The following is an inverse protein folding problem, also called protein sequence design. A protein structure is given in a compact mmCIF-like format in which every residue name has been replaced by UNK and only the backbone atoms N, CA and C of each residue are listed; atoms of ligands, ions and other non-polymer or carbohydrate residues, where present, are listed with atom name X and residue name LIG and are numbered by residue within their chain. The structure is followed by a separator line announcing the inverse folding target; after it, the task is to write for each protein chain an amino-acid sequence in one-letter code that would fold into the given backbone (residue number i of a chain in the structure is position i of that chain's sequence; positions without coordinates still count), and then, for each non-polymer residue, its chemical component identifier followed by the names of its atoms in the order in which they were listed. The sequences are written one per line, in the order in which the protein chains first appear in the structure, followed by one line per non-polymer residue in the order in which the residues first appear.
data_IF_151581976804
#
_entry.id   IF_151581976804
#
_cell.length_a   1.000
_cell.length_b   1.000
_cell.length_c   1.000
_cell.angle_alpha   90.00
_cell.angle_beta   90.00
_cell.angle_gamma   90.00
#
_symmetry.space_group_name_H-M   'P 1'
#
loop_
_entity.id
_entity.type
_entity.pdbx_description
1 polymer ?
#
# COMPACT_ATOMS: atom_id res chain seq x y z
N UNK A 1 -13.08 7.05 23.92
CA UNK A 1 -13.56 6.76 22.33
C UNK A 1 -12.26 6.75 21.40
N UNK A 2 -12.35 5.97 20.27
CA UNK A 2 -11.60 6.06 19.37
C UNK A 2 -11.92 6.14 18.13
N UNK A 3 -11.13 6.50 17.08
CA UNK A 3 -11.43 7.24 15.65
C UNK A 3 -10.73 6.42 14.84
N UNK A 4 -11.10 5.66 14.04
CA UNK A 4 -10.43 4.47 12.63
C UNK A 4 -11.29 4.99 11.68
N UNK A 5 -10.16 4.38 10.54
CA UNK A 5 -10.38 4.90 8.96
C UNK A 5 -9.94 3.61 8.44
N UNK A 6 -10.35 3.67 7.19
CA UNK A 6 -9.81 2.31 6.48
C UNK A 6 -10.35 3.13 4.86
N UNK A 7 -9.27 2.54 3.67
CA UNK A 7 -9.83 3.19 2.51
C UNK A 7 -10.93 2.19 2.04
N UNK A 8 -12.25 2.82 1.73
CA UNK A 8 -12.79 2.28 0.65
C UNK A 8 -13.21 0.70 -0.19
N UNK A 9 -11.87 0.85 -0.66
CA UNK A 9 -11.69 -0.22 -1.74
C UNK A 9 -10.85 -1.37 -1.00
N UNK A 10 -10.00 -0.81 0.36
CA UNK A 10 -9.62 -2.02 0.92
C UNK A 10 -9.85 -3.43 0.86
N UNK A 11 -9.40 -4.21 1.26
CA UNK A 11 -9.68 -6.00 1.20
C UNK A 11 -10.34 -6.19 2.26
N UNK A 12 -10.92 -7.29 2.72
CA UNK A 12 -11.61 -7.70 3.75
C UNK A 12 -10.96 -7.21 4.90
N UNK A 13 -8.96 -8.46 4.76
CA UNK A 13 -8.25 -8.22 5.37
C UNK A 13 -7.22 -7.67 5.86
N UNK A 14 -7.36 -6.13 5.40
CA UNK A 14 -6.99 -5.15 5.71
C UNK A 14 -6.96 -4.32 6.83
N UNK A 15 -6.36 -3.59 7.68
CA UNK A 15 -5.99 -3.34 9.38
C UNK A 15 -7.36 -2.13 9.44
N UNK A 16 -8.19 -1.51 10.24
CA UNK A 16 -8.67 0.01 10.64
C UNK A 16 -7.05 0.38 11.13
N UNK A 17 -6.65 1.67 10.30
CA UNK A 17 -6.09 2.43 11.22
C UNK A 17 -6.61 3.86 12.21
N UNK A 18 -5.76 3.29 13.21
CA UNK A 18 -6.07 4.59 14.22
C UNK A 18 -6.09 5.72 14.21
N UNK A 19 -6.75 6.47 13.94
CA UNK A 19 -5.94 8.11 13.97
C UNK A 19 -6.34 8.90 15.19
N UNK A 20 -7.51 8.81 15.65
CA UNK A 20 -7.56 9.12 16.85
C UNK A 20 -7.94 8.48 18.28
N UNK A 21 -7.80 9.12 19.34
CA UNK A 21 -8.26 8.28 20.67
C UNK A 21 -8.61 9.63 21.85
N UNK A 22 -9.17 9.34 22.61
CA UNK A 22 -9.56 10.20 23.66
C UNK A 22 -10.89 9.75 25.13
N UNK A 23 -11.20 10.47 25.54
CA UNK A 23 -12.60 10.55 26.65
C UNK A 23 -13.49 11.18 26.42
N UNK A 24 -14.37 11.01 26.65
CA UNK A 24 -16.08 11.53 26.77
C UNK A 24 -16.20 11.70 28.11
N UNK A 25 -16.82 13.05 28.30
CA UNK A 25 -17.29 12.68 29.58
C UNK A 25 -18.36 13.97 30.05
N UNK A 26 -20.07 13.44 30.18
CA UNK A 26 -20.80 14.26 30.80
C UNK A 26 -20.34 15.98 31.08
N UNK A 27 -21.23 16.58 29.97
CA UNK A 27 -20.59 17.69 30.13
C UNK A 27 -20.78 18.55 31.86
N UNK A 28 -19.84 19.08 32.89
CA UNK A 28 -20.53 19.39 34.15
C UNK A 28 -20.93 20.76 33.89
N UNK A 29 -21.67 21.86 34.64
CA UNK A 29 -22.12 22.89 34.71
C UNK A 29 -21.02 23.20 34.77
N UNK A 30 -20.22 23.58 33.83
CA UNK A 30 -18.43 24.56 33.97
C UNK A 30 -19.28 26.04 34.17
N UNK A 31 -18.74 27.12 34.53
CA UNK A 31 -19.17 28.45 34.41
C UNK A 31 -18.53 28.54 33.16
N UNK A 32 -19.52 29.50 32.60
CA UNK A 32 -19.25 30.33 30.80
C UNK A 32 -17.63 30.80 31.18
N UNK A 33 -17.06 30.91 29.88
CA UNK A 33 -15.71 30.93 29.75
C UNK A 33 -16.16 32.47 29.41
N UNK A 34 -15.37 33.41 30.71
CA UNK A 34 -15.44 34.94 30.27
C UNK A 34 -14.97 35.94 29.67
N UNK A 35 -14.64 35.10 28.35
CA UNK A 35 -14.73 35.80 26.79
C UNK A 35 -15.58 36.15 26.49
N UNK A 36 -16.26 37.57 26.53
CA UNK A 36 -16.94 38.49 25.98
C UNK A 36 -16.55 38.68 24.52
N UNK A 37 -16.47 37.67 23.64
CA UNK A 37 -17.37 37.48 22.08
C UNK A 37 -18.29 38.93 21.61
N UNK A 38 -19.14 39.08 22.55
CA UNK A 38 -20.69 39.83 22.01
C UNK A 38 -20.34 41.24 21.60
N UNK A 39 -18.66 42.11 22.12
CA UNK A 39 -18.13 43.60 22.05
C UNK A 39 -17.15 43.18 20.39
N UNK A 40 -17.35 43.57 19.26
CA UNK A 40 -16.65 42.97 18.23
C UNK A 40 -16.66 44.00 16.93
N UNK A 41 -15.58 44.35 16.64
CA UNK A 41 -14.23 43.68 17.44
C UNK A 41 -13.73 44.03 18.50
N UNK A 42 -12.94 42.89 18.82
CA UNK A 42 -12.74 43.44 20.48
C UNK A 42 -12.26 44.86 21.09
N UNK A 43 -12.65 45.43 22.05
CA UNK A 43 -11.60 47.14 21.89
C UNK A 43 -10.19 46.64 22.55
N UNK A 44 -9.60 47.51 21.87
CA UNK A 44 -8.26 47.59 21.98
C UNK A 44 -7.08 46.41 21.18
N UNK A 45 -8.06 45.94 19.94
CA UNK A 45 -7.83 44.68 19.06
C UNK A 45 -6.97 45.39 17.87
N UNK A 46 -6.32 45.33 17.14
CA UNK A 46 -5.80 45.78 16.28
C UNK A 46 -5.93 45.19 14.84
N UNK A 47 -6.52 45.63 13.64
CA UNK A 47 -6.48 44.52 12.76
C UNK A 47 -5.04 43.93 12.15
N UNK A 48 -5.59 42.49 11.33
CA UNK A 48 -4.31 41.55 10.97
C UNK A 48 -4.72 41.85 9.45
N UNK A 49 -3.54 42.11 8.56
CA UNK A 49 -3.62 41.48 7.31
C UNK A 49 -4.09 40.08 6.75
N UNK A 50 -5.01 39.70 5.82
CA UNK A 50 -5.30 38.37 5.82
C UNK A 50 -5.70 38.40 4.60
N UNK A 51 -5.22 39.50 3.67
CA UNK A 51 -4.94 39.11 2.11
C UNK A 51 -3.67 38.71 1.91
N UNK A 52 -3.81 37.65 1.10
CA UNK A 52 -2.50 36.76 0.52
C UNK A 52 -2.26 35.71 1.28
N UNK A 53 -2.98 35.74 2.47
CA UNK A 53 -2.98 35.06 3.92
C UNK A 53 -2.57 33.44 3.28
N UNK A 54 -3.65 32.57 2.70
CA UNK A 54 -3.74 31.44 2.18
C UNK A 54 -2.43 30.71 0.93
N UNK A 55 -2.05 31.93 0.19
CA UNK A 55 -0.99 32.24 -0.31
C UNK A 55 0.68 31.92 -0.02
N UNK A 56 0.42 32.41 1.33
CA UNK A 56 1.47 32.51 2.27
C UNK A 56 1.45 31.01 3.14
N UNK A 57 0.47 30.41 3.30
CA UNK A 57 0.60 29.18 4.17
C UNK A 57 0.00 28.28 2.84
N UNK A 58 0.01 27.96 1.74
CA UNK A 58 0.72 27.38 0.76
C UNK A 58 1.70 26.81 0.41
N UNK A 59 2.52 28.30 0.58
CA UNK A 59 4.43 28.22 0.23
C UNK A 59 5.17 27.19 1.66
N UNK A 60 4.14 27.50 2.60
CA UNK A 60 4.34 26.52 3.72
C UNK A 60 3.95 25.19 3.98
N UNK A 61 3.57 24.49 3.08
CA UNK A 61 3.39 23.57 2.40
C UNK A 61 1.63 22.94 2.83
N UNK A 62 0.42 23.70 3.36
CA UNK A 62 -0.51 23.86 3.54
C UNK A 62 -1.28 23.64 2.45
N UNK A 63 -2.26 22.42 1.90
CA UNK A 63 -2.76 22.41 0.83
C UNK A 63 -4.00 22.89 0.90
N UNK A 64 -4.54 23.74 1.53
CA UNK A 64 -6.00 24.07 1.81
C UNK A 64 -6.74 24.39 0.55
N UNK A 65 -7.94 23.51 0.59
CA UNK A 65 -8.52 23.69 -1.03
C UNK A 65 -9.79 24.59 -0.47
N UNK A 66 -10.52 25.24 -1.38
CA UNK A 66 -11.79 26.03 -1.35
C UNK A 66 -12.57 26.10 0.13
N UNK A 67 -12.83 24.81 0.66
CA UNK A 67 -13.83 24.57 1.14
C UNK A 67 -13.44 24.84 2.54
N UNK A 68 -11.54 24.78 3.08
CA UNK A 68 -11.28 25.47 3.83
C UNK A 68 -10.48 26.87 4.39
N UNK A 69 -11.19 27.73 2.61
CA UNK A 69 -10.79 29.08 2.86
C UNK A 69 -11.72 30.10 3.74
N UNK A 70 -11.49 29.99 4.82
CA UNK A 70 -12.67 30.27 5.96
C UNK A 70 -13.06 31.55 6.71
N UNK A 71 -11.71 31.75 6.83
CA UNK A 71 -10.81 33.33 7.34
C UNK A 71 -11.49 34.01 6.90
N UNK A 72 -11.71 35.21 7.33
CA UNK A 72 -12.49 36.35 7.06
C UNK A 72 -11.70 37.85 7.13
N UNK A 73 -11.54 37.81 8.37
CA UNK A 73 -11.17 39.39 8.86
C UNK A 73 -10.60 38.66 10.09
N UNK A 74 -9.56 39.30 10.46
CA UNK A 74 -8.61 38.86 12.28
C UNK A 74 -8.00 39.90 12.45
N UNK A 75 -7.67 39.95 14.02
CA UNK A 75 -7.58 41.45 14.87
C UNK A 75 -6.43 40.53 15.73
N UNK A 76 -5.78 41.31 16.33
CA UNK A 76 -4.77 40.91 17.24
C UNK A 76 -4.48 41.86 18.68
N UNK A 77 -4.46 41.29 19.78
CA UNK A 77 -4.54 42.18 21.29
C UNK A 77 -3.19 41.41 22.19
N UNK A 78 -2.06 42.08 22.21
CA UNK A 78 -1.03 41.62 22.76
C UNK A 78 -0.88 40.47 22.05
N UNK A 79 -0.36 39.29 22.55
CA UNK A 79 -0.28 37.40 22.00
C UNK A 79 -1.81 36.94 21.82
N UNK A 80 -2.84 37.26 21.56
CA UNK A 80 -4.23 36.62 21.90
C UNK A 80 -4.28 37.39 20.23
N UNK A 81 -4.92 36.44 19.14
CA UNK A 81 -5.29 36.49 18.00
C UNK A 81 -7.33 36.39 18.13
N UNK A 82 -7.96 36.92 17.43
CA UNK A 82 -9.55 36.99 17.22
C UNK A 82 -9.83 37.11 15.50
N UNK A 83 -10.79 36.23 15.31
CA UNK A 83 -10.96 35.78 14.05
C UNK A 83 -12.51 35.86 13.80
N UNK A 84 -12.76 36.34 12.65
CA UNK A 84 -14.22 35.60 11.63
C UNK A 84 -14.02 34.51 11.18
N UNK A 85 -14.84 34.03 10.95
CA UNK A 85 -14.44 32.50 10.00
C UNK A 85 -16.09 32.31 9.41
N UNK A 86 -16.43 32.13 8.34
CA UNK A 86 -17.38 31.38 7.85
C UNK A 86 -17.28 30.46 6.56
N UNK A 87 -17.79 29.83 6.53
CA UNK A 87 -18.18 28.57 5.50
C UNK A 87 -18.41 29.83 4.05
N UNK A 88 -18.11 28.78 3.00
CA UNK A 88 -18.17 29.17 1.87
C UNK A 88 -19.96 28.85 1.51
N UNK A 89 -20.75 29.54 0.55
CA UNK A 89 -22.00 29.46 0.35
C UNK A 89 -22.36 28.14 0.15
N UNK A 90 -21.62 27.24 -0.56
CA UNK A 90 -22.23 25.36 -1.17
C UNK A 90 -22.10 24.88 0.19
N UNK A 91 -21.21 25.22 1.66
CA UNK A 91 -20.93 24.18 2.38
C UNK A 91 -21.74 24.78 3.38
N UNK A 92 -22.48 25.62 3.55
CA UNK A 92 -23.33 26.89 4.79
C UNK A 92 -24.59 25.97 4.55
N UNK A 93 -25.02 25.36 3.69
CA UNK A 93 -26.16 24.24 3.75
C UNK A 93 -26.37 22.88 4.51
N UNK A 94 -25.12 22.35 4.23
CA UNK A 94 -24.71 21.30 5.15
C UNK A 94 -24.56 21.48 7.14
N UNK A 95 -24.14 22.93 7.62
CA UNK A 95 -23.68 22.71 8.22
C UNK A 95 -24.21 22.32 9.64
N UNK A 96 -25.73 22.49 9.36
CA UNK A 96 -25.97 22.23 10.64
C UNK A 96 -26.60 20.72 10.81
N UNK A 97 -25.80 19.80 9.76
CA UNK A 97 -25.87 18.38 10.29
C UNK A 97 -24.82 18.06 10.87
N UNK A 98 -24.13 19.04 11.66
CA UNK A 98 -22.81 19.21 12.23
C UNK A 98 -23.30 19.53 13.84
N UNK A 99 -22.00 18.73 14.62
CA UNK A 99 -21.88 19.72 16.02
C UNK A 99 -21.30 21.50 15.06
N UNK A 100 -20.00 21.20 14.90
CA UNK A 100 -19.15 22.18 13.70
C UNK A 100 -18.87 21.88 12.70
N UNK A 101 -18.89 22.11 11.84
CA UNK A 101 -18.77 21.77 10.28
C UNK A 101 -17.30 21.57 10.36
N UNK A 102 -16.66 20.32 9.84
CA UNK A 102 -15.21 20.07 10.27
C UNK A 102 -14.15 21.68 9.20
N UNK A 103 -14.57 21.75 8.34
CA UNK A 103 -13.74 22.92 7.20
C UNK A 103 -13.92 24.33 8.35
N UNK A 104 -15.01 24.23 9.04
CA UNK A 104 -15.31 25.91 9.43
C UNK A 104 -14.93 25.48 11.24
N UNK A 105 -14.17 24.42 11.55
CA UNK A 105 -13.54 24.43 12.87
C UNK A 105 -11.90 24.35 12.75
N UNK A 106 -11.61 23.38 11.40
CA UNK A 106 -10.58 23.78 10.96
C UNK A 106 -10.13 25.48 10.44
N UNK A 107 -11.01 25.83 9.78
CA UNK A 107 -10.23 27.04 9.07
C UNK A 107 -10.49 28.92 11.13
N UNK A 108 -10.82 28.10 11.99
CA UNK A 108 -10.93 28.45 12.75
C UNK A 108 -9.50 28.68 13.38
N UNK A 109 -8.60 27.62 13.26
CA UNK A 109 -7.07 27.29 13.58
C UNK A 109 -6.59 27.90 12.73
N UNK A 110 -7.16 28.36 11.56
CA UNK A 110 -5.78 29.10 11.11
C UNK A 110 -5.38 30.86 11.37
N UNK A 111 -6.17 30.45 12.59
CA UNK A 111 -5.65 32.02 13.54
C UNK A 111 -4.27 31.58 14.33
N UNK A 112 -4.08 30.53 14.43
CA UNK A 112 -2.74 29.89 14.79
C UNK A 112 -1.65 30.83 14.06
N UNK A 113 -2.08 30.77 12.82
CA UNK A 113 -0.61 30.85 11.60
C UNK A 113 -0.79 32.59 11.87
N UNK A 114 -1.50 33.52 11.94
CA UNK A 114 -1.40 35.19 12.33
C UNK A 114 -0.76 34.87 13.35
N UNK A 115 0.54 34.41 14.14
CA UNK A 115 1.90 35.08 15.20
C UNK A 115 0.87 34.73 16.50
N UNK A 116 0.26 34.16 16.93
CA UNK A 116 0.01 32.96 18.11
C UNK A 116 1.38 32.39 18.63
N UNK A 117 1.99 31.49 17.82
CA UNK A 117 2.92 30.34 17.89
C UNK A 117 4.03 31.35 17.30
N UNK A 118 5.13 31.30 17.36
CA UNK A 118 6.41 31.03 16.24
C UNK A 118 6.11 30.11 15.50
N UNK A 119 6.82 30.59 14.31
CA UNK A 119 6.93 30.26 12.83
C UNK A 119 7.86 28.53 13.27
N UNK A 120 7.46 27.70 12.64
CA UNK A 120 7.80 26.37 12.58
C UNK A 120 9.04 25.80 12.69
N UNK A 121 9.74 27.07 11.18
CA UNK A 121 10.52 26.87 10.70
C UNK A 121 10.82 25.86 9.16
N UNK A 122 11.91 26.19 8.40
CA UNK A 122 11.83 26.02 7.18
C UNK A 122 11.85 24.66 7.00
N UNK A 123 10.81 24.34 6.04
CA UNK A 123 10.09 22.79 5.81
C UNK A 123 9.24 22.23 6.80
N UNK A 124 8.72 22.90 7.53
CA UNK A 124 8.20 22.14 8.70
C UNK A 124 6.38 23.11 8.86
N UNK A 125 5.69 22.07 9.27
CA UNK A 125 4.15 22.84 9.02
C UNK A 125 3.63 22.61 10.58
N UNK A 126 3.25 23.41 11.19
CA UNK A 126 2.26 23.43 12.49
C UNK A 126 0.80 22.64 12.23
N UNK A 127 0.38 21.64 13.15
CA UNK A 127 -0.69 21.03 13.30
C UNK A 127 -1.41 20.86 13.86
N UNK A 128 -2.68 20.62 14.80
CA UNK A 128 -3.30 20.15 16.01
C UNK A 128 -2.62 18.81 16.06
N UNK A 129 -2.45 18.46 17.40
CA UNK A 129 -2.57 17.32 17.80
C UNK A 129 -2.70 16.87 18.81
N UNK A 130 -3.04 17.56 20.13
CA UNK A 130 -3.99 17.18 21.56
C UNK A 130 -4.63 18.02 21.97
N UNK A 131 -6.23 17.39 22.29
CA UNK A 131 -6.62 18.56 22.53
C UNK A 131 -7.19 18.25 24.13
N UNK A 132 -7.90 18.78 24.96
CA UNK A 132 -7.84 18.71 26.40
C UNK A 132 -9.20 19.75 26.72
N UNK A 133 -10.31 19.38 27.57
CA UNK A 133 -11.07 20.33 27.93
C UNK A 133 -12.21 21.01 26.66
N UNK A 134 -12.29 19.90 25.50
CA UNK A 134 -13.08 20.40 24.50
C UNK A 134 -14.83 20.54 25.26
N UNK A 135 -15.43 21.40 25.28
CA UNK A 135 -17.17 21.50 25.32
C UNK A 135 -17.49 22.36 24.05
N UNK A 136 -18.69 21.33 23.52
CA UNK A 136 -19.26 22.20 22.49
C UNK A 136 -20.50 22.68 23.28
N UNK A 137 -21.00 23.80 22.81
CA UNK A 137 -22.31 24.79 23.64
C UNK A 137 -23.42 24.80 22.79
N UNK A 138 -23.06 24.49 21.75
CA UNK A 138 -24.06 24.70 20.78
C UNK A 138 -23.93 24.17 19.46
N UNK A 139 -24.76 23.74 18.23
CA UNK A 139 -24.50 22.96 17.38
C UNK A 139 -24.91 23.97 15.70
N UNK A 140 -24.50 23.50 14.44
CA UNK A 140 -25.11 23.85 13.15
C UNK A 140 -24.69 25.48 12.82
N UNK A 141 -23.39 26.00 13.58
CA UNK A 141 -22.88 27.18 13.16
C UNK A 141 -22.62 27.17 11.91
N UNK A 142 -22.75 28.04 11.20
CA UNK A 142 -21.91 28.58 9.60
C UNK A 142 -21.14 29.30 9.72
N UNK A 143 -21.10 29.94 10.78
CA UNK A 143 -20.01 31.38 11.18
C UNK A 143 -19.56 31.81 12.29
N UNK A 144 -18.56 31.74 12.97
CA UNK A 144 -17.73 32.18 14.15
C UNK A 144 -16.80 32.90 14.20
N UNK A 145 -17.02 33.60 15.34
CA UNK A 145 -15.97 34.59 15.78
C UNK A 145 -14.81 33.40 16.69
N UNK A 146 -13.56 33.86 16.58
CA UNK A 146 -12.71 32.63 17.37
C UNK A 146 -11.56 33.35 18.06
N UNK A 147 -11.10 33.34 19.32
CA UNK A 147 -10.22 33.98 19.87
C UNK A 147 -9.35 32.51 20.36
N UNK A 148 -8.02 32.62 19.85
CA UNK A 148 -6.89 32.06 20.29
C UNK A 148 -6.20 32.70 21.05
N UNK A 149 -5.39 32.29 22.40
CA UNK A 149 -4.65 32.64 22.98
C UNK A 149 -3.38 32.04 23.61
N UNK A 150 -2.00 32.38 23.95
CA UNK A 150 -1.09 31.57 24.33
C UNK A 150 -1.39 30.87 25.89
N UNK A 151 -1.18 29.58 26.28
CA UNK A 151 -1.64 29.16 27.46
C UNK A 151 0.03 28.74 28.16
N UNK A 152 0.09 29.70 29.30
CA UNK A 152 0.77 29.44 30.09
C UNK A 152 2.17 29.82 29.65
N UNK A 153 3.24 29.06 29.82
CA UNK A 153 4.82 29.19 29.16
C UNK A 153 5.11 28.56 28.16
N UNK A 154 4.10 27.73 27.44
CA UNK A 154 3.95 26.99 26.79
C UNK A 154 4.49 27.37 25.34
N UNK A 155 5.48 27.17 24.83
CA UNK A 155 5.67 27.28 23.31
C UNK A 155 4.70 26.92 22.39
N UNK A 156 4.25 25.76 22.38
CA UNK A 156 3.50 25.47 21.63
C UNK A 156 1.80 24.71 22.09
N UNK A 157 1.16 25.22 23.08
CA UNK A 157 0.13 25.22 23.70
C UNK A 157 -1.06 26.52 23.90
N UNK A 158 -1.95 26.31 23.42
CA UNK A 158 -3.35 27.37 23.28
C UNK A 158 -4.29 26.69 23.88
N UNK A 159 -5.29 28.15 24.13
CA UNK A 159 -6.83 28.00 24.29
C UNK A 159 -7.79 28.58 23.48
N UNK A 160 -8.53 27.73 23.01
CA UNK A 160 -9.29 28.45 22.16
C UNK A 160 -10.84 28.76 22.61
N UNK A 161 -11.42 29.55 21.93
CA UNK A 161 -13.24 29.89 22.17
C UNK A 161 -13.90 30.74 21.45
N UNK A 162 -14.98 30.09 21.15
CA UNK A 162 -15.68 30.03 19.77
C UNK A 162 -16.34 30.23 19.84
N UNK A 163 -17.36 31.24 19.28
CA UNK A 163 -18.65 32.02 19.28
C UNK A 163 -19.39 32.13 18.29
N UNK A 164 -20.62 32.71 18.12
CA UNK A 164 -21.29 32.13 16.85
C UNK A 164 -21.38 34.43 16.71
N UNK A 165 -21.75 34.75 15.58
CA UNK A 165 -21.83 35.93 15.07
C UNK A 165 -22.77 37.33 15.86
N UNK A 166 -23.59 36.58 17.40
CA UNK A 166 -23.97 37.03 18.13
C UNK A 166 -22.88 37.36 19.26
N UNK A 167 -22.11 36.49 18.97
CA UNK A 167 -20.98 36.29 20.73
C UNK A 167 -21.70 35.31 21.55
N UNK A 168 -22.79 34.74 21.16
CA UNK A 168 -23.06 33.33 21.98
C UNK A 168 -22.32 31.79 21.64
N UNK A 169 -21.98 31.46 22.85
CA UNK A 169 -20.80 30.58 22.68
C UNK A 169 -21.19 29.21 22.05
N UNK A 170 -20.16 28.54 21.05
CA UNK A 170 -20.27 27.32 20.16
C UNK A 170 -19.38 26.25 20.91
N UNK A 171 -17.78 26.79 21.23
CA UNK A 171 -17.29 25.97 21.59
C UNK A 171 -15.84 26.23 22.16
N UNK A 172 -15.52 25.76 23.22
CA UNK A 172 -14.34 25.77 23.86
C UNK A 172 -13.21 24.91 23.98
N UNK A 173 -12.16 24.75 23.68
CA UNK A 173 -10.94 24.39 24.02
C UNK A 173 -9.47 24.77 25.17
N UNK A 174 -9.79 23.84 26.28
CA UNK A 174 -8.93 24.71 27.47
C UNK A 174 -7.49 24.64 26.93
N UNK A 175 -7.49 23.79 26.21
CA UNK A 175 -5.77 23.38 25.79
C UNK A 175 -5.83 22.65 24.59
N UNK A 176 -4.80 23.40 23.75
CA UNK A 176 -4.81 22.53 22.21
C UNK A 176 -3.26 22.71 22.11
N UNK A 177 -2.57 21.35 22.18
CA UNK A 177 -1.13 21.27 21.94
C UNK A 177 -1.02 21.68 20.25
N UNK A 178 0.07 22.30 19.61
CA UNK A 178 0.12 22.23 18.12
C UNK A 178 1.57 21.96 17.87
N UNK A 179 1.73 21.28 17.08
CA UNK A 179 3.29 20.45 16.94
C UNK A 179 4.16 20.66 15.77
N UNK A 180 5.11 21.19 15.12
CA UNK A 180 5.81 20.83 13.99
C UNK A 180 5.86 19.64 13.58
N UNK A 181 5.95 19.15 12.32
CA UNK A 181 5.66 18.18 11.30
C UNK A 181 6.62 18.49 9.99
N UNK A 182 7.37 17.61 10.05
CA UNK A 182 8.38 17.90 8.77
C UNK A 182 7.07 17.16 7.35
N UNK A 183 7.24 18.38 6.13
CA UNK A 183 5.80 18.64 5.37
C UNK A 183 6.56 16.98 4.37
N UNK A 184 7.73 17.09 4.04
CA UNK A 184 7.86 15.76 3.09
C UNK A 184 7.57 14.44 3.52
N UNK A 185 7.46 14.58 4.66
CA UNK A 185 7.03 12.76 5.33
C UNK A 185 4.82 13.27 4.83
N UNK A 186 4.48 14.07 5.48
CA UNK A 186 3.15 14.15 5.03
C UNK A 186 2.96 13.50 3.36
N UNK A 187 3.90 14.17 2.88
CA UNK A 187 3.89 13.95 1.09
C UNK A 187 4.44 12.67 0.85
N UNK A 188 5.21 11.77 1.14
CA UNK A 188 5.57 10.39 1.39
C UNK A 188 4.47 9.52 1.59
N UNK A 189 4.06 9.97 2.83
CA UNK A 189 2.74 9.11 3.30
C UNK A 189 1.38 9.40 2.27
N UNK A 190 0.92 10.28 1.97
CA UNK A 190 0.09 10.75 0.54
C UNK A 190 0.24 10.07 -0.53
N UNK A 191 1.37 9.56 -0.80
CA UNK A 191 1.37 9.54 -2.01
C UNK A 191 0.70 8.10 -2.72
N UNK A 192 -0.17 8.08 -3.47
CA UNK A 192 -1.22 7.00 -4.00
C UNK A 192 -0.36 5.89 -4.84
N UNK A 193 1.11 6.69 -5.46
CA UNK A 193 1.78 5.92 -6.17
C UNK A 193 2.85 4.60 -5.24
N UNK A 194 2.80 4.52 -4.03
CA UNK A 194 3.30 3.67 -3.35
C UNK A 194 1.95 2.38 -2.71
N UNK A 195 1.10 3.17 -3.10
CA UNK A 195 -0.41 1.88 -2.88
C UNK A 195 -0.63 1.10 -4.27
N UNK A 196 0.18 1.61 -5.49
CA UNK A 196 -0.41 1.28 -6.96
C UNK A 196 1.08 0.44 -7.59
N UNK A 197 1.74 -0.13 -6.62
CA UNK A 197 3.34 -0.85 -7.07
C UNK A 197 2.91 -2.21 -6.41
N UNK A 198 3.30 -3.56 -6.58
CA UNK A 198 3.12 -4.78 -6.64
C UNK A 198 4.32 -5.23 -6.91
N UNK A 199 4.76 -6.21 -6.15
CA UNK A 199 6.13 -7.27 -6.62
C UNK A 199 5.30 -8.70 -6.35
N UNK A 200 6.32 -9.46 -6.66
CA UNK A 200 6.24 -11.14 -6.69
C UNK A 200 6.89 -11.36 -5.28
N UNK A 201 6.43 -12.01 -4.39
CA UNK A 201 7.20 -12.39 -3.51
C UNK A 201 7.31 -14.24 -3.26
N UNK A 202 8.46 -14.94 -3.11
CA UNK A 202 8.22 -16.26 -3.15
C UNK A 202 8.10 -16.90 -1.37
N UNK A 203 7.44 -17.02 -1.10
CA UNK A 203 7.10 -17.35 0.88
C UNK A 203 6.90 -18.89 0.70
N UNK A 204 7.33 -19.11 2.02
CA UNK A 204 7.47 -20.87 2.20
C UNK A 204 5.69 -21.28 1.86
N UNK A 205 5.58 -22.10 1.33
CA UNK A 205 4.70 -23.18 0.71
C UNK A 205 3.58 -23.42 2.23
N UNK A 206 2.86 -23.33 2.73
CA UNK A 206 2.20 -24.10 3.57
C UNK A 206 1.64 -25.31 3.15
N UNK A 207 1.89 -26.30 4.17
CA UNK A 207 2.18 -27.71 4.08
C UNK A 207 0.50 -28.00 3.99
N UNK A 208 -0.17 -28.57 2.79
CA UNK A 208 -1.10 -29.18 1.96
C UNK A 208 -1.45 -30.39 3.09
N UNK A 209 -3.05 -30.74 3.68
CA UNK A 209 -3.09 -31.93 4.46
C UNK A 209 -3.89 -33.11 3.36
N UNK A 210 -3.44 -32.95 2.34
CA UNK A 210 -4.37 -33.87 1.07
C UNK A 210 -3.28 -34.44 0.32
N UNK A 211 -2.95 -35.74 0.48
CA UNK A 211 -2.32 -36.65 -0.21
C UNK A 211 -2.90 -37.07 -1.26
N UNK A 212 -3.23 -36.81 -1.96
CA UNK A 212 -3.66 -37.87 -3.30
C UNK A 212 -2.57 -37.58 -4.25
N UNK A 213 -1.77 -38.96 -3.29
CA UNK A 213 -0.39 -39.56 -4.39
C UNK A 213 -0.51 -39.91 -5.99
N UNK A 214 -0.33 -39.25 -6.63
CA UNK A 214 -0.61 -39.42 -8.22
C UNK A 214 -0.08 -41.16 -8.36
N UNK A 215 -0.25 -42.00 -8.83
CA UNK A 215 0.16 -43.25 -8.77
C UNK A 215 0.85 -43.46 -10.31
N UNK A 216 0.12 -42.80 -11.48
CA UNK A 216 0.56 -42.90 -12.54
C UNK A 216 1.69 -41.83 -13.26
N UNK A 217 2.58 -41.23 -13.62
CA UNK A 217 3.58 -40.81 -14.18
C UNK A 217 3.59 -41.11 -15.62
N UNK A 218 3.85 -39.62 -16.45
CA UNK A 218 4.48 -39.94 -17.53
C UNK A 218 5.68 -39.29 -17.80
N UNK A 219 6.95 -39.24 -18.56
CA UNK A 219 7.56 -38.45 -18.96
C UNK A 219 8.13 -38.09 -20.46
N UNK A 220 7.00 -36.86 -20.75
CA UNK A 220 7.53 -36.40 -21.82
C UNK A 220 9.05 -35.79 -22.41
N UNK A 221 10.24 -36.53 -23.40
CA UNK A 221 10.80 -36.19 -23.91
C UNK A 221 12.13 -36.63 -22.93
N UNK A 222 13.57 -35.71 -23.23
CA UNK A 222 14.21 -36.03 -22.34
C UNK A 222 14.08 -35.82 -20.92
N UNK A 223 14.96 -36.66 -19.88
CA UNK A 223 14.96 -36.59 -18.47
C UNK A 223 16.34 -36.55 -18.02
N UNK A 224 16.83 -35.21 -17.72
CA UNK A 224 18.13 -35.09 -17.82
C UNK A 224 17.89 -35.32 -15.92
N UNK A 225 17.07 -34.47 -15.57
CA UNK A 225 17.01 -34.31 -13.62
C UNK A 225 16.72 -36.30 -13.32
N UNK A 226 16.66 -36.97 -13.85
CA UNK A 226 16.46 -38.10 -13.17
C UNK A 226 15.09 -38.77 -12.59
N UNK A 227 13.90 -37.83 -13.17
CA UNK A 227 12.61 -37.17 -12.31
C UNK A 227 12.02 -38.86 -11.86
N UNK A 228 12.31 -39.72 -13.28
CA UNK A 228 11.80 -41.08 -13.95
C UNK A 228 11.72 -41.57 -12.60
N UNK A 229 13.30 -42.00 -12.80
CA UNK A 229 13.79 -43.03 -11.31
C UNK A 229 13.64 -42.64 -9.90
N UNK A 230 13.46 -40.94 -9.65
CA UNK A 230 13.23 -41.20 -8.43
C UNK A 230 11.41 -41.04 -8.16
N UNK A 231 10.41 -40.86 -8.80
CA UNK A 231 9.29 -41.41 -8.79
C UNK A 231 9.71 -43.16 -8.38
N UNK A 232 9.61 -43.33 -9.62
CA UNK A 232 10.15 -45.30 -9.66
C UNK A 232 10.93 -45.83 -8.39
N UNK A 233 11.49 -45.12 -7.83
CA UNK A 233 12.22 -44.89 -6.24
C UNK A 233 11.24 -44.86 -5.27
N UNK A 234 10.00 -44.31 -5.42
CA UNK A 234 9.43 -43.94 -4.53
C UNK A 234 7.52 -45.19 -4.58
N UNK A 235 7.92 -45.66 -5.79
CA UNK A 235 6.77 -47.09 -5.90
C UNK A 235 5.72 -46.54 -6.84
N UNK A 236 5.97 -45.36 -7.54
CA UNK A 236 5.34 -44.75 -8.65
C UNK A 236 5.54 -45.78 -10.09
N UNK A 237 4.13 -45.62 -11.06
CA UNK A 237 4.39 -46.35 -12.17
C UNK A 237 4.61 -45.02 -13.02
N UNK A 238 6.09 -45.63 -13.95
CA UNK A 238 6.47 -44.25 -14.58
C UNK A 238 5.99 -44.51 -16.30
N UNK A 239 5.97 -44.05 -16.58
CA UNK A 239 6.03 -44.13 -18.23
C UNK A 239 7.29 -43.22 -19.60
N UNK A 240 7.46 -43.67 -19.89
CA UNK A 240 8.65 -42.81 -20.50
C UNK A 240 7.94 -42.41 -22.14
N UNK A 241 8.03 -41.53 -22.36
CA UNK A 241 7.33 -41.13 -23.91
C UNK A 241 8.12 -39.94 -24.60
N UNK A 242 8.05 -39.98 -26.32
CA UNK A 242 8.74 -39.09 -26.65
C UNK A 242 8.16 -38.04 -26.94
N UNK A 243 6.45 -38.01 -27.14
CA UNK A 243 5.75 -37.14 -27.20
C UNK A 243 4.47 -36.97 -26.73
N UNK A 244 3.44 -36.10 -26.88
CA UNK A 244 2.14 -36.27 -26.09
C UNK A 244 1.13 -37.40 -27.05
N UNK A 245 1.67 -37.52 -28.19
CA UNK A 245 1.07 -38.78 -29.14
C UNK A 245 1.04 -40.11 -28.41
N UNK A 246 2.50 -40.21 -28.06
CA UNK A 246 2.65 -41.42 -27.56
C UNK A 246 2.46 -41.45 -26.36
N UNK A 247 2.10 -40.74 -25.19
CA UNK A 247 1.62 -40.68 -23.72
C UNK A 247 0.01 -41.06 -24.24
N UNK A 248 -0.66 -40.59 -25.27
CA UNK A 248 -2.00 -40.48 -26.01
C UNK A 248 -2.63 -41.93 -26.33
N UNK A 249 -1.32 -42.75 -26.53
CA UNK A 249 -1.34 -44.48 -26.71
C UNK A 249 -1.11 -45.99 -25.84
N UNK A 250 -1.15 -45.13 -24.91
CA UNK A 250 -0.73 -45.96 -23.47
C UNK A 250 -2.57 -46.41 -23.01
N UNK A 251 -2.12 -47.26 -22.70
CA UNK A 251 -3.44 -48.16 -22.34
C UNK A 251 -3.93 -47.82 -20.81
N UNK A 252 -3.33 -46.88 -19.71
CA UNK A 252 -3.87 -46.28 -19.22
C UNK A 252 -3.35 -44.89 -19.28
N UNK A 253 -4.63 -43.87 -18.56
CA UNK A 253 -4.20 -42.14 -18.55
C UNK A 253 -3.35 -42.07 -17.17
N UNK A 254 -1.96 -41.33 -17.46
CA UNK A 254 -1.38 -40.75 -16.41
C UNK A 254 -2.11 -39.78 -15.86
N UNK A 255 -2.30 -40.33 -14.41
CA UNK A 255 -2.22 -38.86 -13.17
C UNK A 255 -1.58 -37.67 -13.79
N UNK A 256 -0.35 -37.47 -13.56
CA UNK A 256 0.65 -36.55 -13.98
C UNK A 256 1.64 -36.54 -15.57
N UNK A 257 1.69 -35.77 -15.99
CA UNK A 257 2.72 -35.70 -17.33
C UNK A 257 3.14 -34.59 -17.27
N UNK A 258 4.80 -35.14 -17.12
CA UNK A 258 6.09 -34.10 -16.69
C UNK A 258 7.09 -34.19 -18.15
N UNK A 259 7.08 -32.88 -18.49
CA UNK A 259 7.94 -32.13 -19.50
C UNK A 259 9.25 -31.75 -18.85
N UNK A 260 10.41 -32.36 -18.82
CA UNK A 260 11.57 -31.58 -18.41
C UNK A 260 11.95 -30.73 -19.50
N UNK A 261 12.53 -29.67 -18.82
CA UNK A 261 13.37 -28.36 -19.58
C UNK A 261 14.57 -28.65 -19.10
N UNK A 262 15.67 -28.99 -19.62
CA UNK A 262 16.71 -28.47 -19.37
C UNK A 262 17.34 -27.48 -20.43
N UNK A 263 18.83 -26.12 -19.45
CA UNK A 263 19.15 -25.17 -20.09
C UNK A 263 20.28 -25.69 -21.31
N UNK A 264 20.17 -25.20 -22.53
CA UNK A 264 21.14 -25.59 -23.69
C UNK A 264 22.43 -24.79 -22.90
N UNK A 265 23.61 -25.52 -22.83
CA UNK A 265 24.71 -24.68 -22.85
C UNK A 265 25.90 -24.21 -23.84
N UNK A 266 24.70 -23.59 -24.57
CA UNK A 266 24.96 -23.18 -26.10
C UNK A 266 25.40 -21.15 -25.63
N UNK A 267 26.46 -20.17 -26.36
CA UNK A 267 26.82 -19.52 -25.87
C UNK A 267 25.51 -18.37 -26.23
N UNK A 268 25.53 -16.90 -25.83
CA UNK A 268 24.77 -15.80 -25.64
C UNK A 268 24.00 -15.14 -27.03
N UNK A 269 24.83 -15.58 -28.36
CA UNK A 269 24.77 -15.21 -29.19
C UNK A 269 23.49 -15.84 -30.10
N UNK A 270 22.90 -17.01 -29.50
CA UNK A 270 21.53 -18.07 -30.14
C UNK A 270 20.18 -17.58 -28.99
N UNK A 271 20.75 -16.37 -28.04
CA UNK A 271 19.68 -16.66 -27.30
C UNK A 271 18.38 -16.86 -27.41
N UNK A 272 18.17 -15.59 -28.53
CA UNK A 272 16.86 -15.38 -29.09
C UNK A 272 16.41 -16.34 -29.71
N UNK A 273 17.33 -17.12 -30.74
CA UNK A 273 16.63 -18.52 -31.55
C UNK A 273 15.94 -19.52 -30.76
N UNK A 274 17.14 -19.50 -29.77
CA UNK A 274 16.59 -20.91 -28.49
C UNK A 274 14.94 -20.53 -27.97
N UNK A 275 15.08 -18.99 -27.16
CA UNK A 275 13.93 -18.70 -26.83
C UNK A 275 12.57 -18.85 -27.71
N UNK A 276 12.50 -18.68 -28.82
CA UNK A 276 11.55 -18.61 -29.77
C UNK A 276 11.57 -20.35 -30.12
N UNK A 277 12.36 -21.14 -30.09
CA UNK A 277 12.36 -22.45 -30.46
C UNK A 277 11.20 -23.40 -29.34
N UNK A 278 12.19 -23.20 -28.21
CA UNK A 278 11.14 -23.63 -27.11
C UNK A 278 9.83 -22.95 -26.45
N UNK A 279 9.89 -21.60 -27.20
CA UNK A 279 8.24 -21.63 -26.86
C UNK A 279 7.20 -21.74 -28.18
N UNK A 280 7.77 -22.10 -29.17
CA UNK A 280 6.93 -22.60 -29.82
C UNK A 280 6.23 -24.02 -29.52
N UNK A 281 7.69 -25.09 -29.46
CA UNK A 281 7.55 -26.35 -29.12
C UNK A 281 6.39 -26.46 -27.59
N UNK A 282 6.55 -25.64 -26.82
CA UNK A 282 6.02 -25.27 -25.63
C UNK A 282 4.55 -25.25 -26.08
N UNK A 283 4.44 -23.75 -26.70
CA UNK A 283 3.01 -23.30 -27.24
C UNK A 283 2.26 -24.64 -27.54
N UNK A 284 2.90 -25.33 -29.02
CA UNK A 284 2.36 -26.59 -29.22
C UNK A 284 2.19 -27.58 -28.60
N UNK A 285 2.44 -28.01 -27.61
CA UNK A 285 2.65 -28.79 -26.49
C UNK A 285 1.29 -28.51 -25.33
N UNK A 286 1.31 -27.48 -25.33
CA UNK A 286 0.34 -26.87 -24.32
C UNK A 286 -1.55 -26.91 -25.01
N UNK A 287 -1.08 -26.38 -26.25
CA UNK A 287 -2.23 -26.76 -26.63
C UNK A 287 -3.13 -28.15 -27.67
N UNK A 288 -1.77 -29.19 -27.93
CA UNK A 288 -2.49 -30.34 -28.04
C UNK A 288 -3.06 -31.30 -26.59
N UNK A 289 -1.90 -30.85 -25.62
CA UNK A 289 -2.82 -30.90 -23.86
C UNK A 289 -3.98 -30.52 -23.98
N UNK A 290 -4.60 -29.36 -24.00
CA UNK A 290 -5.14 -29.25 -23.91
C UNK A 290 -7.05 -29.59 -24.56
N UNK A 291 -6.73 -29.45 -25.91
CA UNK A 291 -7.60 -30.27 -27.06
C UNK A 291 -7.59 -32.05 -27.01
N UNK A 292 -7.19 -31.98 -26.48
CA UNK A 292 -6.93 -34.14 -25.89
C UNK A 292 -8.08 -34.19 -24.29
N UNK A 293 -9.07 -33.98 -24.82
CA UNK A 293 -9.99 -34.85 -24.14
C UNK A 293 -9.74 -35.84 -22.77
N UNK A 294 -9.11 -36.84 -23.80
CA UNK A 294 -8.11 -37.78 -22.50
C UNK A 294 -7.84 -37.80 -21.43
N UNK A 295 -6.93 -36.08 -21.88
CA UNK A 295 -6.05 -35.44 -20.20
C UNK A 295 -7.02 -34.42 -19.44
N UNK A 296 -8.59 -34.36 -19.23
CA UNK A 296 -9.07 -33.58 -18.89
C UNK A 296 -9.00 -33.92 -17.61
N UNK A 297 -8.38 -34.98 -16.92
CA UNK A 297 -8.41 -35.27 -15.31
C UNK A 297 -7.10 -35.52 -14.70
N UNK A 298 -6.13 -35.43 -15.99
CA UNK A 298 -4.45 -35.47 -15.79
C UNK A 298 -4.10 -33.77 -15.55
N UNK A 299 -2.98 -33.83 -14.77
CA UNK A 299 -1.99 -32.67 -15.09
C UNK A 299 -0.81 -32.75 -15.70
N UNK A 300 -0.83 -31.48 -16.46
CA UNK A 300 0.79 -31.10 -16.77
C UNK A 300 1.88 -30.60 -16.30
N UNK A 301 2.66 -31.04 -15.63
CA UNK A 301 4.10 -30.15 -15.54
C UNK A 301 4.79 -29.90 -16.07
N UNK A 302 5.23 -28.80 -15.97
CA UNK A 302 6.54 -28.35 -17.14
C UNK A 302 7.55 -27.74 -15.86
N UNK A 303 8.62 -28.55 -15.91
CA UNK A 303 9.76 -28.64 -15.22
C UNK A 303 11.04 -27.69 -15.74
N UNK A 304 11.41 -26.70 -14.92
CA UNK A 304 12.12 -25.98 -15.68
C UNK A 304 13.41 -25.77 -14.48
N UNK A 305 14.54 -25.30 -14.65
CA UNK A 305 15.52 -24.99 -13.86
C UNK A 305 15.82 -23.49 -14.26
N UNK A 306 15.86 -23.08 -12.75
CA UNK A 306 16.41 -21.36 -12.74
C UNK A 306 15.86 -20.43 -13.40
N UNK A 307 14.24 -20.96 -14.12
CA UNK A 307 13.24 -20.04 -14.28
C UNK A 307 13.13 -18.78 -13.53
N UNK A 308 13.36 -18.05 -12.44
CA UNK A 308 12.11 -17.51 -11.33
C UNK A 308 13.29 -17.51 -10.66
N UNK A 309 13.81 -15.99 -10.16
CA UNK A 309 14.29 -15.02 -9.26
C UNK A 309 13.56 -15.51 -7.77
N UNK A 310 14.32 -16.46 -6.61
CA UNK A 310 13.58 -16.22 -5.32
C UNK A 310 14.16 -15.77 -4.24
N UNK A 311 15.51 -15.09 -4.15
CA UNK A 311 16.59 -14.15 -3.82
C UNK A 311 17.24 -13.08 -5.10
N UNK A 312 17.65 -12.26 -4.25
CA UNK A 312 18.07 -11.35 -4.52
C UNK A 312 20.06 -11.50 -5.43
N UNK A 313 19.86 -13.32 -4.83
CA UNK A 313 21.23 -13.74 -5.70
C UNK A 313 20.95 -14.62 -7.21
N UNK A 314 19.78 -14.98 -6.93
CA UNK A 314 19.59 -15.99 -7.93
C UNK A 314 19.73 -14.76 -9.71
N UNK A 315 19.91 -15.54 -10.80
CA UNK A 315 20.10 -15.43 -11.88
C UNK A 315 19.14 -16.40 -12.57
N UNK A 316 17.81 -15.29 -13.09
CA UNK A 316 17.33 -16.07 -14.00
C UNK A 316 17.88 -16.83 -15.25
N UNK A 317 17.60 -18.34 -15.61
CA UNK A 317 17.76 -18.78 -16.76
C UNK A 317 16.41 -18.14 -17.85
N UNK A 318 16.76 -17.32 -19.06
CA UNK A 318 16.25 -16.64 -19.63
C UNK A 318 15.40 -17.58 -20.78
N UNK A 319 15.77 -18.79 -20.95
CA UNK A 319 14.96 -19.36 -22.17
C UNK A 319 14.03 -19.98 -21.35
N UNK A 320 13.59 -20.72 -20.11
CA UNK A 320 13.08 -21.23 -19.15
C UNK A 320 12.35 -20.05 -18.33
N UNK A 321 13.00 -18.86 -18.17
CA UNK A 321 12.35 -17.33 -17.76
C UNK A 321 10.77 -17.67 -18.80
N UNK A 322 11.47 -17.40 -20.27
CA UNK A 322 9.97 -17.10 -21.14
C UNK A 322 9.02 -18.22 -20.59
N UNK A 323 9.26 -19.56 -20.58
CA UNK A 323 8.28 -20.59 -20.63
C UNK A 323 6.77 -20.42 -19.35
N UNK A 324 7.90 -19.31 -18.39
CA UNK A 324 6.93 -19.24 -17.58
C UNK A 324 5.77 -17.91 -17.71
N UNK A 325 6.53 -16.86 -18.62
CA UNK A 325 5.23 -15.97 -18.96
C UNK A 325 4.09 -16.66 -20.11
N UNK A 326 4.73 -17.42 -20.68
CA UNK A 326 3.39 -18.37 -21.25
C UNK A 326 2.79 -19.13 -20.92
N UNK A 327 3.16 -19.72 -19.69
CA UNK A 327 2.39 -20.59 -19.47
C UNK A 327 0.95 -19.99 -18.06
N UNK A 328 1.90 -18.94 -17.51
CA UNK A 328 0.38 -17.96 -16.52
C UNK A 328 -0.22 -17.66 -17.54
N UNK A 329 -0.05 -17.26 -18.52
CA UNK A 329 -1.44 -16.68 -19.59
C UNK A 329 -2.32 -18.16 -19.46
N UNK A 330 -1.73 -19.10 -20.33
CA UNK A 330 -2.83 -20.64 -19.94
C UNK A 330 -3.20 -20.62 -18.75
N UNK A 331 -2.44 -20.93 -17.74
CA UNK A 331 -3.27 -21.13 -16.28
C UNK A 331 -4.37 -20.12 -15.85
N UNK A 332 -4.20 -18.88 -16.43
CA UNK A 332 -5.59 -18.14 -16.38
C UNK A 332 -6.77 -18.30 -16.84
N UNK A 333 -6.27 -18.77 -18.21
CA UNK A 333 -7.59 -19.41 -18.86
C UNK A 333 -8.22 -20.80 -18.59
N UNK A 334 -6.99 -21.65 -17.92
CA UNK A 334 -7.54 -23.21 -17.86
C UNK A 334 -6.79 -23.65 -16.67
N UNK A 335 -7.62 -23.31 -15.42
CA UNK A 335 -7.37 -23.37 -14.33
C UNK A 335 -6.89 -25.04 -13.73
N UNK A 336 -5.92 -25.25 -12.79
CA UNK A 336 -5.40 -26.83 -12.29
C UNK A 336 -5.16 -28.01 -13.43
N UNK A 337 -5.46 -27.30 -14.99
CA UNK A 337 -4.44 -28.76 -15.92
C UNK A 337 -3.19 -28.25 -15.83
N UNK A 338 -2.44 -27.20 -15.81
CA UNK A 338 -1.06 -27.07 -16.27
C UNK A 338 -0.37 -26.47 -14.99
N UNK A 339 0.89 -27.27 -14.42
CA UNK A 339 1.42 -26.51 -13.29
C UNK A 339 3.14 -26.46 -13.69
N UNK A 340 3.53 -25.44 -13.29
CA UNK A 340 5.01 -24.52 -13.03
C UNK A 340 5.56 -24.78 -11.88
N UNK A 341 6.68 -25.68 -12.63
CA UNK A 341 7.94 -26.15 -11.36
C UNK A 341 8.86 -25.79 -11.99
N UNK A 342 9.78 -24.61 -11.09
CA UNK A 342 11.03 -24.55 -11.30
C UNK A 342 12.09 -25.03 -9.75
N UNK A 343 12.87 -25.68 -10.60
CA UNK A 343 14.32 -26.39 -9.58
C UNK A 343 15.34 -26.01 -10.06
N UNK A 344 16.34 -26.09 -8.82
CA UNK A 344 17.61 -25.79 -8.51
C UNK A 344 18.48 -26.44 -9.38
N UNK A 345 19.82 -27.15 -9.06
CA UNK A 345 20.93 -28.48 -9.85
C UNK A 345 20.18 -29.73 -9.23
N UNK A 346 19.07 -29.57 -8.18
CA UNK A 346 18.97 -30.98 -7.44
C UNK A 346 17.98 -31.34 -7.87
N UNK A 347 17.43 -32.94 -7.68
CA UNK A 347 16.23 -33.60 -8.52
C UNK A 347 15.44 -33.64 -7.46
N UNK A 348 14.07 -32.64 -7.82
CA UNK A 348 12.96 -32.06 -7.42
C UNK A 348 12.20 -33.80 -6.71
N UNK A 349 11.52 -33.69 -5.57
CA UNK A 349 10.85 -34.20 -4.98
C UNK A 349 9.24 -33.73 -5.67
N UNK A 350 8.64 -34.00 -6.46
CA UNK A 350 7.26 -33.71 -7.15
C UNK A 350 6.09 -34.13 -6.86
N UNK A 351 6.02 -35.25 -6.18
CA UNK A 351 4.93 -35.56 -5.48
C UNK A 351 4.50 -34.97 -4.12
N UNK A 352 5.72 -34.22 -3.10
CA UNK A 352 5.97 -33.43 -2.18
C UNK A 352 5.21 -32.35 -2.94
N UNK A 353 5.67 -31.65 -4.26
CA UNK A 353 5.34 -30.28 -4.50
C UNK A 353 3.61 -30.08 -4.68
N UNK A 354 3.64 -31.29 -5.28
CA UNK A 354 1.91 -31.30 -6.26
C UNK A 354 1.23 -31.42 -4.58
N UNK A 355 1.54 -31.91 -3.84
CA UNK A 355 0.38 -31.79 -2.47
C UNK A 355 0.28 -29.98 -1.99
N UNK A 356 1.02 -29.19 -2.09
CA UNK A 356 0.83 -27.50 -1.95
C UNK A 356 -0.21 -27.15 -2.88
N UNK A 357 -1.03 -27.97 -3.65
CA UNK A 357 -2.03 -27.57 -4.57
C UNK A 357 -1.83 -26.10 -5.69
N UNK A 358 -0.93 -25.94 -5.41
CA UNK A 358 -0.61 -24.10 -5.91
C UNK A 358 0.01 -24.84 -7.51
N UNK A 359 -0.39 -23.57 -8.26
CA UNK A 359 -0.79 -23.91 -9.87
C UNK A 359 1.12 -23.37 -10.36
N UNK A 360 2.03 -22.69 -8.99
CA UNK A 360 3.57 -22.27 -9.72
C UNK A 360 4.04 -22.51 -8.30
N UNK A 361 5.35 -23.70 -8.33
CA UNK A 361 6.13 -23.50 -7.62
C UNK A 361 7.58 -23.15 -7.95
N UNK A 362 8.43 -23.01 -7.10
CA UNK A 362 9.89 -22.78 -7.04
C UNK A 362 10.33 -24.11 -5.98
N UNK A 363 11.13 -24.57 -6.15
CA UNK A 363 12.13 -25.76 -5.37
C UNK A 363 13.44 -25.04 -5.33
N UNK A 364 13.85 -24.72 -3.91
CA UNK A 364 15.88 -24.31 -3.56
C UNK A 364 15.57 -24.69 -2.58
N UNK A 365 16.85 -25.45 -2.34
CA UNK A 365 17.64 -26.33 -1.35
C UNK A 365 16.65 -27.27 -0.50
N UNK A 366 15.47 -27.67 -1.55
CA UNK A 366 14.63 -28.55 -0.65
C UNK A 366 13.11 -28.01 -0.09
N UNK A 367 13.42 -26.66 -0.32
CA UNK A 367 12.18 -25.84 0.26
C UNK A 367 11.09 -25.91 -0.84
N UNK A 368 9.96 -25.79 -0.79
CA UNK A 368 8.54 -25.67 -1.48
C UNK A 368 8.26 -24.27 -1.59
N UNK A 369 8.85 -22.94 -2.52
CA UNK A 369 8.42 -21.40 -2.11
C UNK A 369 6.96 -21.57 -3.61
N UNK A 370 5.98 -20.63 -2.89
CA UNK A 370 5.19 -19.92 -3.87
C UNK A 370 4.86 -19.24 -3.83
N UNK A 371 4.71 -18.08 -5.69
CA UNK A 371 4.28 -17.16 -5.75
C UNK A 371 3.47 -16.12 -4.99
N UNK A 372 3.41 -15.07 -4.50
CA UNK A 372 2.55 -13.94 -4.16
C UNK A 372 3.02 -12.67 -4.24
N UNK A 373 1.30 -11.61 -4.40
CA UNK A 373 1.81 -10.39 -5.13
C UNK A 373 1.87 -9.49 -3.31
N UNK A 374 2.78 -8.99 -3.34
CA UNK A 374 3.29 -8.17 -2.30
C UNK A 374 2.98 -6.74 -2.24
N UNK A 375 2.50 -5.36 -1.75
CA UNK A 375 2.64 -4.39 -2.17
C UNK A 375 4.24 -4.14 -2.05
N UNK A 376 4.70 -3.05 -2.76
CA UNK A 376 6.33 -2.87 -2.31
C UNK A 376 6.12 -1.32 -1.96
N UNK A 377 6.93 -1.00 -0.64
CA UNK A 377 7.11 0.22 -0.63
C UNK A 377 8.53 0.81 -1.12
N UNK A 378 8.60 1.84 -1.42
CA UNK A 378 9.65 2.41 -2.37
C UNK A 378 9.87 3.06 -0.63
N UNK A 379 11.05 2.73 -0.39
CA UNK A 379 11.94 3.18 0.26
C UNK A 379 12.61 4.01 -0.53
N UNK A 380 12.41 5.61 0.55
CA UNK A 380 13.44 6.68 -0.38
C UNK A 380 15.41 6.21 -0.49
N UNK A 381 15.73 6.29 -1.87
CA UNK A 381 16.83 5.64 -2.28
C UNK A 381 18.19 6.86 -1.22
N UNK A 382 18.87 6.62 -0.76
CA UNK A 382 19.49 6.77 0.21
C UNK A 382 20.66 8.20 -1.20
N UNK A 383 20.44 8.73 -0.99
CA UNK A 383 20.87 9.84 -1.79
C UNK A 383 22.22 9.37 -2.40
N UNK A 384 22.19 9.55 -3.36
CA UNK A 384 23.42 8.88 -4.41
C UNK A 384 24.36 10.25 -4.38
N UNK A 385 25.37 10.48 -3.45
CA UNK A 385 26.75 11.28 -3.66
C UNK A 385 27.57 11.22 -4.78
N UNK A 386 27.55 13.02 -5.42
CA UNK A 386 28.08 12.84 -6.66
C UNK A 386 29.36 12.97 -6.26
N UNK A 387 29.60 11.98 -7.48
CA UNK A 387 31.35 11.56 -7.57
C UNK A 387 32.26 12.99 -6.93
N UNK A 388 33.04 12.66 -6.38
CA UNK A 388 33.96 14.27 -6.05
C UNK A 388 34.71 14.21 -7.23
N UNK A 389 34.46 15.49 -7.42
CA UNK A 389 35.68 16.08 -8.90
C UNK A 389 36.82 16.06 -8.39
N UNK A 390 37.84 15.57 -9.93
CA UNK A 390 39.45 14.96 -9.28
C UNK A 390 39.64 16.77 -9.78
N UNK A 391 40.30 16.67 -8.35
CA UNK A 391 41.45 18.22 -7.79
C UNK A 391 42.26 18.52 -8.80
N UNK A 392 42.31 18.87 -9.76
CA UNK A 392 43.65 19.34 -10.68
C UNK A 392 44.78 19.33 -10.12
N UNK A 393 45.86 18.80 -10.46
CA UNK A 393 47.37 19.23 -10.32
C UNK A 393 47.82 20.38 -10.41
N UNK A 394 48.43 21.07 -9.50
CA UNK A 394 49.51 22.16 -8.80
C UNK A 394 50.74 22.06 -10.10
#
# INVERSE_FOLDING_TARGET
MTLHSRAQDAGSDEPWTRHATGTLTPAAESPRPDADLTAWPPAGAEPVETEGYYDRLAEQGYGYGPAFHGLRAAWRRGDEVFAEVALPEEESAEATGYGIHPALMDAALHALGLGVLAAAGEGRARLPFSWSGVTLHAAGAAALRVRVAPLGDAEDTVSVTVADPAGMPVATAESLVVRPVVTAQLEAAGSSVNDSLFRMDWVPASAGLSPVAARRWAIVGPDPLRVGRTLEETGATVFAADDLDSVATLDVVPDVVVVPYAPQQDGTDKLAARVHEVLYGVLDLVKGWLAEERFADSRLVLLTRNAVVTSPDDTPDLEHAAIWGLIRSAQSEHPDRLVLIDTDHHTPDLPTALTTGEPQIAIRDSKYLVPRLARTTLHPAPESTPPSTPTAPS
#
